data_IF_999945226696
#
_entry.id   IF_999945226696
#
_cell.length_a   1.000
_cell.length_b   1.000
_cell.length_c   1.000
_cell.angle_alpha   90.00
_cell.angle_beta   90.00
_cell.angle_gamma   90.00
#
_symmetry.space_group_name_H-M   'P 1'
#
loop_
_entity.id
_entity.type
_entity.pdbx_description
1 polymer ?
#
# COMPACT_ATOMS: atom_id res chain seq x y z
N UNK A 1 1.96 11.61 -6.19
CA UNK A 1 3.16 12.19 -4.97
C UNK A 1 2.12 12.22 -4.24
N UNK A 2 0.89 12.35 -3.80
CA UNK A 2 0.66 12.53 -2.09
C UNK A 2 -0.05 11.44 -0.99
N UNK A 3 0.72 9.87 -1.57
CA UNK A 3 0.21 9.23 -0.94
C UNK A 3 1.49 8.95 0.31
N UNK A 4 2.51 9.07 0.10
CA UNK A 4 3.60 9.66 1.39
C UNK A 4 3.35 10.52 2.38
N UNK A 5 2.70 11.53 2.05
CA UNK A 5 2.02 12.34 3.23
C UNK A 5 1.32 11.74 4.37
N UNK A 6 1.02 10.58 4.05
CA UNK A 6 0.08 9.98 4.92
C UNK A 6 0.43 8.40 5.35
N UNK A 7 1.60 7.73 4.66
CA UNK A 7 2.00 6.41 4.10
C UNK A 7 3.30 6.52 4.28
N UNK A 8 4.02 5.35 4.98
CA UNK A 8 5.40 5.42 4.88
C UNK A 8 6.35 4.54 4.92
N UNK A 9 7.42 4.79 4.50
CA UNK A 9 8.79 3.73 4.35
C UNK A 9 9.52 3.65 5.50
N UNK A 10 9.56 2.74 6.46
CA UNK A 10 9.98 2.87 8.04
C UNK A 10 9.79 4.19 8.33
N UNK A 11 10.67 5.15 8.84
CA UNK A 11 10.90 6.03 9.21
C UNK A 11 10.51 7.40 8.40
N UNK A 12 10.29 7.40 7.20
CA UNK A 12 9.94 8.27 6.03
C UNK A 12 8.84 8.66 5.50
N UNK A 13 8.63 9.78 5.72
CA UNK A 13 6.69 9.66 5.05
C UNK A 13 5.95 10.03 6.20
N UNK A 14 4.43 9.83 6.05
CA UNK A 14 3.67 9.78 7.07
C UNK A 14 3.27 8.87 7.77
N UNK A 15 2.71 9.15 8.82
CA UNK A 15 2.10 7.77 9.75
C UNK A 15 0.57 8.19 9.80
N UNK A 16 0.18 8.67 9.37
CA UNK A 16 -1.84 9.29 9.64
C UNK A 16 -2.20 7.82 9.32
N UNK A 17 -1.73 7.19 8.12
CA UNK A 17 -3.10 6.12 7.44
C UNK A 17 -2.43 5.05 8.88
N UNK A 18 -1.37 4.56 9.08
CA UNK A 18 -1.08 3.47 9.87
C UNK A 18 -0.87 2.19 9.41
N UNK A 19 -0.75 2.49 7.63
CA UNK A 19 -0.57 1.45 6.77
C UNK A 19 0.62 1.72 6.16
N UNK A 20 1.92 0.88 6.18
CA UNK A 20 3.15 1.35 5.41
C UNK A 20 3.34 0.95 3.83
N UNK A 21 4.02 2.05 3.86
CA UNK A 21 4.23 1.14 1.89
C UNK A 21 3.75 -0.08 1.46
N UNK A 22 4.51 -1.06 2.30
CA UNK A 22 4.77 -2.38 2.39
C UNK A 22 3.37 -3.10 2.37
N UNK A 23 1.99 -2.37 2.96
CA UNK A 23 0.57 -3.03 3.03
C UNK A 23 0.16 -2.31 1.36
N UNK A 24 0.30 -1.15 1.52
CA UNK A 24 0.06 -0.78 0.00
C UNK A 24 0.84 -2.22 -0.69
N UNK A 25 2.08 -2.52 -1.16
CA UNK A 25 2.73 -3.14 -1.94
C UNK A 25 1.88 -4.42 -1.48
N UNK A 26 1.78 -5.40 -0.45
CA UNK A 26 0.60 -6.27 -0.57
C UNK A 26 -0.93 -6.35 -1.16
N UNK A 27 -1.58 -5.25 -0.87
CA UNK A 27 -2.58 -5.04 -1.83
C UNK A 27 -2.86 -5.07 -3.29
N UNK A 28 -1.45 -4.20 -3.50
CA UNK A 28 -1.22 -4.37 -5.38
C UNK A 28 -1.07 -5.65 -5.80
N UNK A 29 -0.33 -6.72 -4.93
CA UNK A 29 0.08 -7.94 -5.71
C UNK A 29 -1.16 -8.76 -5.09
N UNK A 30 -2.03 -9.11 -3.97
CA UNK A 30 -2.74 -9.69 -3.85
C UNK A 30 -4.28 -9.85 -3.88
N UNK A 31 -4.31 -8.13 -4.30
CA UNK A 31 -5.50 -7.86 -4.14
C UNK A 31 -5.67 -6.62 -4.92
N UNK A 32 -5.27 -6.89 -6.63
CA UNK A 32 -5.24 -5.57 -7.21
C UNK A 32 -6.85 -4.67 -7.57
N UNK A 33 -8.00 -5.46 -7.80
CA UNK A 33 -9.03 -5.29 -7.48
C UNK A 33 -9.34 -4.24 -6.37
N UNK A 34 -9.03 -4.72 -4.80
CA UNK A 34 -9.40 -4.00 -3.50
C UNK A 34 -8.81 -2.55 -3.72
N UNK A 35 -7.24 -3.06 -4.11
CA UNK A 35 -6.50 -2.19 -4.05
C UNK A 35 -6.69 -0.82 -5.09
N UNK A 36 -7.22 -0.70 -6.17
CA UNK A 36 -7.83 0.11 -7.01
C UNK A 36 -9.74 0.74 -6.64
N UNK A 37 -10.32 -0.60 -5.89
CA UNK A 37 -11.46 0.16 -5.40
C UNK A 37 -11.22 1.44 -4.52
N UNK A 38 -10.14 0.91 -3.67
CA UNK A 38 -9.72 1.42 -2.32
C UNK A 38 -9.54 2.74 -2.56
N UNK A 39 -8.52 3.02 -3.20
CA UNK A 39 -7.99 4.16 -4.32
C UNK A 39 -9.15 5.39 -4.32
N UNK A 40 -10.37 4.70 -5.24
CA UNK A 40 -11.33 5.37 -6.02
C UNK A 40 -12.09 5.94 -4.98
N UNK A 41 -12.58 5.22 -3.97
CA UNK A 41 -13.62 5.28 -2.96
C UNK A 41 -13.45 4.25 -1.61
N UNK A 42 -12.31 5.05 -0.85
CA UNK A 42 -12.17 4.52 0.15
C UNK A 42 -13.44 3.82 0.94
N UNK A 43 -14.45 4.92 1.15
CA UNK A 43 -15.49 4.85 1.96
C UNK A 43 -16.36 3.88 1.63
N UNK A 44 -16.27 3.43 -0.10
CA UNK A 44 -17.22 1.87 0.08
C UNK A 44 -16.81 0.70 0.23
N UNK A 45 -14.98 0.52 0.87
CA UNK A 45 -14.67 -0.56 1.26
C UNK A 45 -14.32 -0.38 2.53
N UNK A 46 -14.39 1.28 3.24
CA UNK A 46 -14.26 1.27 4.85
C UNK A 46 -15.23 2.44 5.18
N UNK A 47 -16.77 2.46 5.68
CA UNK A 47 -17.29 3.90 5.64
C UNK A 47 -16.22 4.78 7.12
N UNK A 48 -15.16 4.74 8.05
CA UNK A 48 -14.69 5.42 8.68
C UNK A 48 -13.28 5.70 7.50
N UNK A 49 -12.86 5.44 6.69
CA UNK A 49 -11.63 5.83 5.68
C UNK A 49 -11.68 6.97 5.66
N UNK A 50 -10.62 7.65 6.51
CA UNK A 50 -10.12 9.20 6.30
C UNK A 50 -9.42 9.32 4.90
N UNK A 51 -8.88 8.38 3.71
CA UNK A 51 -8.13 8.61 2.63
C UNK A 51 -9.43 9.22 1.75
N UNK A 52 -8.68 10.30 1.60
CA UNK A 52 -9.50 11.34 0.38
C UNK A 52 -9.49 9.95 -1.06
N UNK A 53 -10.70 10.34 -1.83
CA UNK A 53 -11.09 9.50 -2.72
C UNK A 53 -10.51 10.09 -4.05
N UNK A 54 -10.13 9.08 -5.16
CA UNK A 54 -9.34 9.81 -6.04
C UNK A 54 -10.73 9.03 -7.31
N UNK A 55 -11.73 9.43 -7.62
CA UNK A 55 -12.88 8.76 -8.39
C UNK A 55 -11.98 9.11 -9.91
N UNK A 56 -11.28 10.19 -10.12
CA UNK A 56 -10.74 10.69 -11.76
C UNK A 56 -9.75 9.91 -11.73
N UNK A 57 -9.37 9.39 -11.25
CA UNK A 57 -8.06 7.91 -11.47
C UNK A 57 -8.68 6.75 -12.21
N UNK A 58 -8.52 7.34 -13.68
CA UNK A 58 -8.57 6.59 -14.77
C UNK A 58 -7.71 5.18 -14.68
N UNK A 59 -8.22 4.17 -15.57
CA UNK A 59 -7.83 2.79 -15.30
C UNK A 59 -6.50 2.44 -16.01
N UNK A 60 -5.76 3.46 -16.46
CA UNK A 60 -4.38 3.69 -17.26
C UNK A 60 -3.31 3.92 -15.55
N UNK A 61 -3.64 5.13 -14.71
CA UNK A 61 -3.43 5.27 -13.72
C UNK A 61 -3.54 4.33 -12.58
N UNK A 62 -4.58 3.60 -12.63
CA UNK A 62 -5.02 2.45 -11.61
C UNK A 62 -3.40 1.53 -11.66
N UNK A 63 -3.45 1.01 -13.10
CA UNK A 63 -2.60 0.52 -13.54
C UNK A 63 -1.26 0.76 -13.33
N UNK A 64 -0.43 1.74 -13.36
CA UNK A 64 0.70 2.11 -13.37
C UNK A 64 0.88 2.42 -11.62
N UNK A 65 -0.19 2.61 -10.91
CA UNK A 65 -0.33 2.50 -9.78
C UNK A 65 0.09 1.06 -8.85
N UNK A 66 -0.65 0.12 -9.82
CA UNK A 66 -0.77 -1.49 -9.20
C UNK A 66 0.69 -1.88 -9.57
N UNK A 67 1.62 -1.67 -11.14
CA UNK A 67 2.44 -1.73 -11.36
C UNK A 67 3.83 -1.48 -10.10
N UNK A 68 3.60 -0.43 -10.01
CA UNK A 68 4.40 0.56 -9.35
C UNK A 68 4.81 -0.09 -7.19
N UNK A 69 3.74 -0.18 -7.06
CA UNK A 69 3.23 -1.22 -5.78
C UNK A 69 3.87 -2.29 -5.76
N UNK A 70 4.04 -3.24 -7.08
CA UNK A 70 4.10 -4.17 -6.84
C UNK A 70 5.82 -4.76 -6.87
N UNK A 71 6.32 -3.70 -7.64
CA UNK A 71 7.87 -3.69 -7.51
C UNK A 71 8.59 -3.43 -5.85
N UNK A 72 7.55 -3.30 -4.81
CA UNK A 72 8.32 -3.41 -3.30
C UNK A 72 7.71 -4.70 -2.76
N UNK A 73 6.55 -5.36 -3.28
CA UNK A 73 6.12 -6.73 -2.79
C UNK A 73 7.44 -7.55 -2.93
N UNK A 74 8.33 -7.83 -3.28
CA UNK A 74 9.50 -9.05 -3.50
C UNK A 74 10.61 -8.52 -2.48
N UNK A 75 10.83 -6.66 -1.99
CA UNK A 75 11.12 -6.34 -1.05
C UNK A 75 10.56 -6.31 0.59
N UNK A 76 9.15 -6.98 0.61
CA UNK A 76 8.20 -6.71 2.11
C UNK A 76 8.67 -8.39 2.41
N UNK A 77 8.82 -8.87 1.17
CA UNK A 77 8.78 -10.59 1.81
C UNK A 77 10.00 -10.72 2.10
N UNK A 78 11.02 -10.18 1.67
CA UNK A 78 12.82 -10.60 2.27
C UNK A 78 12.56 -9.77 3.48
N UNK A 79 11.67 -8.83 4.11
CA UNK A 79 12.47 -8.25 6.13
C UNK A 79 11.75 -9.01 6.62
N UNK A 80 10.79 -10.54 6.18
CA UNK A 80 9.92 -10.75 7.00
C UNK A 80 10.47 -12.03 7.71
N UNK A 81 11.59 -12.49 6.72
CA UNK A 81 12.64 -14.11 7.48
C UNK A 81 12.79 -14.09 8.64
N UNK A 82 12.33 -14.92 9.83
CA UNK A 82 12.74 -14.81 11.26
C UNK A 82 13.95 -15.18 11.21
N UNK A 83 14.72 -14.65 12.34
CA UNK A 83 16.37 -14.56 12.81
C UNK A 83 15.91 -15.73 13.14
N UNK A 84 16.83 -17.03 13.26
CA UNK A 84 16.85 -18.22 12.89
C UNK A 84 17.74 -18.01 14.46
N UNK A 85 17.24 -18.80 15.87
CA UNK A 85 17.84 -18.28 16.90
C UNK A 85 19.45 -19.30 16.93
N UNK A 86 20.37 -18.53 16.58
CA UNK A 86 21.75 -19.01 16.83
C UNK A 86 21.96 -19.57 18.57
N UNK A 87 21.68 -20.68 19.00
CA UNK A 87 22.17 -20.98 20.44
C UNK A 87 22.61 -22.43 20.28
N UNK A 88 23.57 -23.11 21.01
CA UNK A 88 25.20 -22.74 21.17
C UNK A 88 26.42 -23.02 20.49
#
# INVERSE_FOLDING_TARGET
>A
QNCFRCHNMGDEGGQKSGRPWTVLATWAQASPDYFAAYIRDPQSKNPKAEMPAFPTYDDPTIAALNAYFRTFANSAASKSAPIEKATP
#
